data_IF_197522448491
#
_entry.id   IF_197522448491
#
_cell.length_a   1.000
_cell.length_b   1.000
_cell.length_c   1.000
_cell.angle_alpha   90.00
_cell.angle_beta   90.00
_cell.angle_gamma   90.00
#
_symmetry.space_group_name_H-M   'P 1'
#
loop_
_entity.id
_entity.type
_entity.pdbx_description
1 polymer ?
#
# COMPACT_ATOMS: atom_id res chain seq x y z
N UNK A 1 23.14 7.94 -4.34
CA UNK A 1 22.28 7.44 -3.63
C UNK A 1 21.12 8.40 -3.95
N UNK A 2 19.76 7.40 -3.73
CA UNK A 2 18.59 7.52 -4.27
C UNK A 2 17.64 8.34 -3.29
N UNK A 3 17.19 9.35 -3.32
CA UNK A 3 16.75 10.30 -2.49
C UNK A 3 15.50 9.73 -2.76
N UNK A 4 14.67 9.32 -1.69
CA UNK A 4 13.19 8.76 -1.58
C UNK A 4 12.66 9.09 -0.74
N UNK A 5 11.44 10.23 -1.34
CA UNK A 5 10.45 11.06 0.07
C UNK A 5 9.30 10.17 -0.10
N UNK A 6 9.44 9.49 1.79
CA UNK A 6 8.14 8.84 1.61
C UNK A 6 6.98 9.01 2.74
N UNK A 7 5.84 9.82 1.81
CA UNK A 7 4.79 9.90 2.36
C UNK A 7 3.55 9.18 3.06
N UNK A 8 3.62 9.16 4.33
CA UNK A 8 2.77 8.49 5.00
C UNK A 8 1.46 8.98 5.86
N UNK A 9 0.61 8.44 5.77
CA UNK A 9 -0.68 8.87 6.91
C UNK A 9 -0.70 8.73 8.42
N UNK A 10 0.31 7.43 8.21
CA UNK A 10 0.40 7.24 10.12
C UNK A 10 2.02 6.60 10.28
N UNK A 11 2.53 6.84 11.46
CA UNK A 11 3.82 6.91 11.61
C UNK A 11 4.61 5.23 11.63
N UNK A 12 3.34 4.70 12.10
CA UNK A 12 3.73 3.08 11.86
C UNK A 12 4.40 2.66 10.53
N UNK A 13 4.28 3.36 9.34
CA UNK A 13 4.26 2.89 8.29
C UNK A 13 6.47 3.07 7.94
N UNK A 14 6.71 3.89 8.85
CA UNK A 14 8.31 4.27 8.98
C UNK A 14 9.01 3.00 8.64
N UNK A 15 8.64 1.95 9.92
CA UNK A 15 9.38 1.08 10.04
C UNK A 15 9.29 -0.02 8.90
N UNK A 16 8.45 -0.25 8.05
CA UNK A 16 7.87 -1.09 7.35
C UNK A 16 9.03 -0.56 6.20
N UNK A 17 8.70 0.59 5.95
CA UNK A 17 10.17 1.64 4.71
C UNK A 17 11.63 1.52 4.85
N UNK A 18 11.67 1.49 6.01
CA UNK A 18 13.12 1.26 6.57
C UNK A 18 13.36 -0.27 6.33
N UNK A 19 12.55 -0.97 6.93
CA UNK A 19 13.28 -2.34 6.53
C UNK A 19 13.28 -3.05 5.35
N UNK A 20 12.60 -2.38 4.08
CA UNK A 20 11.93 -3.02 2.91
C UNK A 20 13.71 -2.28 2.07
N UNK A 21 14.17 -1.05 2.73
CA UNK A 21 15.01 -0.12 1.80
C UNK A 21 16.50 -0.09 2.79
N UNK A 22 16.75 -0.85 3.64
CA UNK A 22 17.50 -1.22 4.64
C UNK A 22 19.04 -0.89 4.72
N UNK A 23 19.21 -1.27 2.85
CA UNK A 23 20.34 -0.91 2.34
C UNK A 23 21.24 0.62 1.44
N UNK A 24 22.12 0.64 1.88
CA UNK A 24 22.92 2.12 1.88
C UNK A 24 22.61 2.59 0.18
N UNK A 25 21.86 2.09 -0.74
CA UNK A 25 21.17 1.87 -1.95
C UNK A 25 20.49 3.95 -2.15
N UNK A 26 19.73 3.94 -0.55
CA UNK A 26 18.83 4.95 -0.23
C UNK A 26 18.88 5.70 0.71
N UNK A 27 18.22 7.25 0.47
CA UNK A 27 18.30 8.18 1.41
C UNK A 27 17.01 8.59 1.68
N UNK A 28 16.52 8.09 2.71
CA UNK A 28 15.16 7.95 3.13
C UNK A 28 14.75 9.37 3.75
N UNK A 29 13.50 10.09 3.06
CA UNK A 29 13.12 11.37 3.97
C UNK A 29 11.45 10.71 3.96
N UNK A 30 10.85 10.61 5.66
CA UNK A 30 10.14 10.23 5.94
C UNK A 30 9.55 11.68 6.38
N UNK A 31 8.08 11.87 5.47
CA UNK A 31 7.10 12.51 6.11
C UNK A 31 5.60 12.26 6.28
N UNK A 32 5.62 12.43 7.94
CA UNK A 32 3.95 12.06 8.24
C UNK A 32 3.20 12.75 8.42
N UNK A 33 1.62 12.62 7.40
CA UNK A 33 0.43 13.78 7.81
C UNK A 33 -0.62 12.92 7.97
N UNK A 34 -1.09 12.87 9.27
CA UNK A 34 -2.06 12.36 9.73
C UNK A 34 -3.00 13.16 9.84
N UNK A 35 -2.90 14.31 9.63
CA UNK A 35 -4.13 15.71 9.58
C UNK A 35 -4.90 15.24 8.41
N UNK A 36 -4.10 14.44 7.45
CA UNK A 36 -5.22 14.14 5.91
C UNK A 36 -6.28 13.39 6.45
N UNK A 37 -5.96 12.40 7.23
CA UNK A 37 -6.88 11.05 7.34
C UNK A 37 -8.20 11.64 8.72
N UNK A 38 -7.10 12.11 9.47
CA UNK A 38 -8.63 12.99 10.36
C UNK A 38 -9.66 14.11 9.81
N UNK A 39 -8.96 15.01 8.95
CA UNK A 39 -9.90 15.40 7.93
C UNK A 39 -11.36 15.00 7.13
N UNK A 40 -10.45 14.10 6.71
CA UNK A 40 -11.31 13.02 5.73
C UNK A 40 -12.40 12.56 6.82
N UNK A 41 -12.15 12.55 7.65
CA UNK A 41 -12.99 11.42 8.69
C UNK A 41 -14.32 12.83 9.39
N UNK A 42 -13.92 13.64 9.96
CA UNK A 42 -14.31 14.76 10.40
C UNK A 42 -14.82 15.55 9.94
N UNK A 43 -14.38 16.20 8.90
CA UNK A 43 -14.68 17.41 8.06
C UNK A 43 -15.54 16.82 6.59
N UNK A 44 -17.47 16.90 7.08
CA UNK A 44 -18.14 16.91 5.84
C UNK A 44 -17.60 17.56 4.51
N UNK A 45 -16.68 19.33 4.84
CA UNK A 45 -16.60 19.66 3.60
C UNK A 45 -15.00 19.31 3.08
N UNK A 46 -14.17 18.31 3.91
CA UNK A 46 -13.30 17.95 3.00
C UNK A 46 -13.50 16.80 2.04
N UNK A 47 -14.45 16.89 1.37
CA UNK A 47 -14.37 16.39 0.20
C UNK A 47 -13.55 15.87 -1.02
N UNK A 48 -14.03 14.97 -1.90
CA UNK A 48 -12.44 14.58 -2.87
C UNK A 48 -12.20 15.78 -3.38
N UNK A 49 -12.62 16.84 -3.84
CA UNK A 49 -11.97 17.47 -4.67
C UNK A 49 -11.17 18.83 -3.73
N UNK A 50 -11.25 18.62 -2.42
CA UNK A 50 -10.93 19.63 -1.57
C UNK A 50 -9.88 18.41 -0.98
N UNK A 51 -9.60 17.41 -0.94
CA UNK A 51 -8.54 16.13 -0.63
C UNK A 51 -7.24 15.85 -2.01
N UNK A 52 -7.93 16.42 -3.31
CA UNK A 52 -7.21 16.07 -3.99
C UNK A 52 -6.65 17.83 -4.39
N UNK A 53 -6.97 18.82 -3.86
CA UNK A 53 -6.06 19.99 -3.75
C UNK A 53 -5.00 19.73 -3.02
N UNK A 54 -6.01 19.45 -1.43
CA UNK A 54 -4.78 18.96 -0.49
C UNK A 54 -3.35 17.92 -0.75
N UNK A 55 -3.78 17.05 -1.57
CA UNK A 55 -2.66 16.10 -1.67
C UNK A 55 -1.77 16.65 -2.71
N UNK A 56 -2.28 17.21 -3.49
CA UNK A 56 -1.35 17.87 -4.60
C UNK A 56 -0.17 19.33 -4.05
N UNK A 57 -1.15 19.90 -3.16
CA UNK A 57 -0.02 21.10 -2.32
C UNK A 57 0.81 20.13 -1.62
N UNK A 58 0.41 19.15 -1.17
CA UNK A 58 1.76 18.78 -0.02
C UNK A 58 2.59 18.16 -0.71
N UNK A 59 2.52 17.23 -1.90
CA UNK A 59 3.68 16.90 -2.41
C UNK A 59 3.88 17.63 -3.42
N UNK A 60 3.53 18.97 -3.91
CA UNK A 60 4.63 19.65 -4.56
C UNK A 60 4.98 20.69 -3.43
N UNK A 61 5.21 20.43 -1.83
CA UNK A 61 6.32 21.14 -0.74
C UNK A 61 7.32 20.27 -0.65
N UNK A 62 7.46 19.09 -1.16
CA UNK A 62 8.32 17.95 -0.90
C UNK A 62 9.99 18.39 -1.61
N UNK A 63 10.50 19.48 -1.97
CA UNK A 63 11.42 19.73 -2.43
C UNK A 63 11.98 18.22 -4.03
N UNK A 64 13.28 18.55 -3.73
CA UNK A 64 14.08 17.48 -4.97
C UNK A 64 13.97 15.97 -4.33
N UNK A 65 12.83 15.32 -4.23
CA UNK A 65 12.98 13.68 -4.30
C UNK A 65 13.87 13.09 -6.11
N UNK A 66 14.53 12.21 -6.17
CA UNK A 66 14.42 11.38 -7.12
C UNK A 66 13.48 10.43 -6.93
N UNK A 67 12.21 9.94 -6.52
CA UNK A 67 11.39 9.41 -6.36
C UNK A 67 10.15 9.72 -5.00
N UNK A 68 8.64 10.11 -5.40
CA UNK A 68 8.30 9.66 -4.05
C UNK A 68 7.16 8.69 -4.22
N UNK A 69 7.70 7.93 -3.10
CA UNK A 69 6.60 6.90 -2.38
C UNK A 69 5.55 7.30 -1.58
N UNK A 70 4.22 7.04 -1.82
CA UNK A 70 3.05 7.41 -1.44
C UNK A 70 2.73 5.54 -0.43
N UNK A 71 2.02 5.95 0.87
CA UNK A 71 2.28 4.69 1.63
C UNK A 71 0.65 4.46 2.04
N UNK A 72 -0.18 5.72 1.48
CA UNK A 72 -1.69 6.26 1.86
C UNK A 72 -2.73 5.71 1.23
N UNK A 73 -2.84 4.88 0.95
CA UNK A 73 -4.06 4.59 0.00
C UNK A 73 -5.30 5.57 -0.22
N UNK A 74 -5.60 6.19 0.68
CA UNK A 74 -6.60 7.30 0.51
C UNK A 74 -5.67 8.44 -0.21
N UNK A 75 -4.22 8.59 0.03
CA UNK A 75 -3.94 9.74 -0.28
C UNK A 75 -3.89 9.32 -1.92
N UNK A 76 -3.51 7.86 -1.94
CA UNK A 76 -3.52 7.50 -3.89
C UNK A 76 -4.67 7.95 -4.00
N UNK A 77 -5.85 7.42 -3.55
CA UNK A 77 -7.27 7.53 -4.39
C UNK A 77 -7.60 9.16 -4.31
N UNK A 78 -7.01 9.99 -3.58
CA UNK A 78 -7.55 11.48 -3.52
C UNK A 78 -6.63 11.74 -5.05
N UNK A 79 -5.05 11.99 -4.68
CA UNK A 79 -3.97 11.64 -6.02
C UNK A 79 -4.97 11.40 -7.64
N UNK A 80 -5.61 10.52 -7.40
CA UNK A 80 -6.19 9.97 -8.71
C UNK A 80 -4.83 9.77 -9.89
N UNK A 81 -5.69 10.79 -11.09
CA UNK A 81 -4.81 10.20 -12.54
C UNK A 81 -4.03 11.87 -12.31
N UNK A 82 -3.80 12.63 -11.29
CA UNK A 82 -3.11 13.81 -11.55
C UNK A 82 -1.53 13.68 -11.16
N UNK A 83 -1.24 12.16 -11.49
CA UNK A 83 0.68 12.42 -11.07
C UNK A 83 1.03 13.00 -12.12
N UNK A 84 0.82 12.63 -13.18
CA UNK A 84 1.40 13.41 -14.44
C UNK A 84 1.65 15.03 -14.15
N UNK A 85 1.46 15.70 -13.43
CA UNK A 85 1.54 16.88 -12.68
C UNK A 85 2.55 17.27 -11.65
N UNK A 86 3.47 16.33 -11.40
CA UNK A 86 4.72 16.33 -10.70
C UNK A 86 5.64 15.66 -11.58
N UNK A 87 7.06 16.58 -11.40
CA UNK A 87 8.28 16.49 -12.29
C UNK A 87 8.80 15.30 -11.71
N UNK A 88 8.64 15.32 -10.16
CA UNK A 88 8.96 13.53 -9.79
C UNK A 88 8.31 12.51 -10.20
N UNK A 89 8.67 11.15 -10.19
CA UNK A 89 8.11 10.56 -10.21
C UNK A 89 7.31 9.69 -9.14
N UNK A 90 6.29 9.65 -8.91
CA UNK A 90 5.60 9.05 -7.79
C UNK A 90 4.95 7.67 -8.00
N UNK A 91 4.74 6.82 -7.21
CA UNK A 91 5.14 5.43 -6.72
C UNK A 91 3.86 5.52 -5.86
N UNK A 92 2.72 4.99 -5.70
CA UNK A 92 1.72 4.07 -5.35
C UNK A 92 2.10 2.79 -4.66
N UNK A 93 2.23 2.71 -2.95
CA UNK A 93 2.68 1.63 -2.53
C UNK A 93 1.89 -0.18 -3.25
N UNK A 94 0.72 0.30 -3.45
CA UNK A 94 -0.12 -0.45 -4.41
C UNK A 94 0.33 -0.97 -5.53
N UNK A 95 0.60 -0.17 -6.60
CA UNK A 95 1.16 -0.28 -7.79
C UNK A 95 2.00 -1.46 -8.19
N UNK A 96 3.23 -1.93 -7.29
CA UNK A 96 4.55 -3.02 -7.29
C UNK A 96 3.33 -4.16 -7.34
N UNK A 97 2.21 -4.17 -6.07
CA UNK A 97 1.61 -5.27 -5.66
C UNK A 97 0.62 -5.49 -7.01
N UNK A 98 -0.29 -4.87 -7.54
CA UNK A 98 -1.33 -4.81 -8.79
C UNK A 98 -0.22 -5.54 -9.94
N UNK A 99 0.94 -5.06 -9.75
CA UNK A 99 1.65 -5.94 -10.84
C UNK A 99 2.02 -7.29 -10.82
N UNK A 100 2.66 -7.75 -9.40
CA UNK A 100 2.83 -8.98 -8.87
C UNK A 100 1.44 -10.07 -8.84
N UNK A 101 0.25 -9.49 -8.78
CA UNK A 101 -0.95 -10.15 -8.45
C UNK A 101 -1.58 -10.35 -9.97
N UNK A 102 -1.70 -9.02 -11.24
CA UNK A 102 -1.20 -9.49 -12.35
C UNK A 102 -0.74 -10.92 -12.90
N UNK A 103 0.62 -11.05 -12.37
CA UNK A 103 1.23 -12.36 -12.70
C UNK A 103 0.23 -13.77 -12.38
N UNK A 104 -0.59 -13.72 -11.31
CA UNK A 104 -0.76 -15.10 -10.79
C UNK A 104 -1.87 -15.38 -11.87
N UNK A 105 -1.74 -16.37 -12.39
CA UNK A 105 -3.08 -17.35 -13.37
C UNK A 105 -4.04 -18.07 -12.67
N UNK A 106 -3.88 -18.30 -11.33
CA UNK A 106 -4.46 -18.88 -10.30
C UNK A 106 -5.93 -17.96 -9.34
N UNK A 107 -6.55 -18.88 -8.98
CA UNK A 107 -7.75 -18.00 -8.12
C UNK A 107 -6.72 -17.53 -6.75
N UNK A 108 -6.88 -15.73 -5.99
CA UNK A 108 -6.28 -15.25 -5.20
C UNK A 108 -7.48 -15.03 -4.23
N UNK A 109 -6.62 -14.77 -3.31
CA UNK A 109 -7.82 -13.91 -2.28
C UNK A 109 -6.85 -13.02 -1.99
N UNK A 110 -8.03 -12.15 -1.80
CA UNK A 110 -7.38 -10.82 -1.61
C UNK A 110 -7.96 -9.81 -0.04
N UNK A 111 -7.08 -10.45 1.16
CA UNK A 111 -7.49 -9.81 2.58
C UNK A 111 -7.32 -8.66 2.79
N UNK A 112 -7.99 -7.80 3.51
CA UNK A 112 -8.24 -6.23 3.52
C UNK A 112 -8.59 -6.69 5.22
N UNK A 113 -8.16 -5.28 6.20
CA UNK A 113 -8.58 -4.62 7.46
C UNK A 113 -9.13 -4.21 7.78
N UNK A 114 -8.57 -3.33 6.86
CA UNK A 114 -9.38 -1.75 6.96
C UNK A 114 -10.92 -1.63 5.63
N UNK A 115 -11.89 -1.86 6.12
CA UNK A 115 -12.88 -1.84 5.17
C UNK A 115 -13.24 -0.46 4.49
N UNK A 116 -12.85 0.39 4.63
CA UNK A 116 -12.79 2.01 4.04
C UNK A 116 -11.92 2.11 2.67
N UNK A 117 -11.44 1.09 2.62
CA UNK A 117 -9.96 1.30 1.60
C UNK A 117 -10.48 0.27 0.45
N UNK A 118 -11.70 -0.77 0.79
CA UNK A 118 -11.30 -1.65 -0.22
C UNK A 118 -12.08 -1.06 -1.62
N UNK A 119 -12.93 -0.39 -1.64
CA UNK A 119 -14.11 0.54 -2.71
C UNK A 119 -12.31 0.89 -3.76
N UNK A 120 -11.77 1.52 -3.61
CA UNK A 120 -11.10 3.06 -4.10
C UNK A 120 -10.04 1.57 -4.46
N UNK A 121 -9.46 0.65 -3.24
CA UNK A 121 -8.30 0.20 -3.92
C UNK A 121 -8.50 -1.31 -5.06
N UNK A 122 -9.82 -1.96 -4.97
CA UNK A 122 -10.11 -2.73 -5.92
C UNK A 122 -10.57 -2.11 -7.29
N UNK A 123 -11.07 -0.55 -7.32
CA UNK A 123 -11.33 0.35 -8.37
C UNK A 123 -9.97 0.30 -9.29
N UNK A 124 -8.74 0.83 -8.76
CA UNK A 124 -7.70 1.04 -8.60
C UNK A 124 -7.25 -0.30 -9.68
N UNK A 125 -7.14 -1.26 -8.71
CA UNK A 125 -6.53 -2.83 -9.27
C UNK A 125 -7.71 -3.56 -10.71
N UNK A 126 -8.65 -3.11 -10.39
CA UNK A 126 -9.20 -3.31 -11.81
C UNK A 126 -9.07 -3.00 -12.96
N UNK A 127 -8.92 -1.40 -12.80
CA UNK A 127 -8.30 -0.84 -13.95
C UNK A 127 -6.99 -1.08 -13.99
N UNK A 128 -5.72 -1.12 -13.22
CA UNK A 128 -4.96 -1.98 -13.97
C UNK A 128 -4.85 -3.14 -14.68
N UNK A 129 -5.84 -4.25 -14.17
CA UNK A 129 -5.44 -5.40 -14.79
C UNK A 129 -6.37 -5.20 -16.36
N UNK A 130 -7.26 -4.16 -16.37
CA UNK A 130 -7.96 -4.35 -17.93
C UNK A 130 -6.85 -3.37 -18.81
N UNK A 131 -5.81 -2.62 -18.01
CA UNK A 131 -5.24 -1.69 -18.91
C UNK A 131 -3.84 -2.59 -19.24
N UNK A 132 -3.45 -4.05 -18.23
CA UNK A 132 -2.59 -4.72 -18.71
C UNK A 132 -3.44 -5.59 -19.72
N UNK A 133 -4.78 -5.89 -20.19
CA UNK A 133 -5.04 -6.85 -21.25
C UNK A 133 -5.74 -8.26 -20.22
N UNK A 134 -5.53 -7.91 -19.18
CA UNK A 134 -5.83 -9.46 -17.87
C UNK A 134 -7.09 -9.40 -17.65
N UNK A 135 -7.11 -10.94 -16.97
CA UNK A 135 -8.40 -10.58 -16.25
C UNK A 135 -8.21 -11.82 -14.70
N UNK A 136 -8.83 -10.97 -13.76
CA UNK A 136 -8.43 -11.20 -12.23
C UNK A 136 -9.44 -12.21 -11.41
N UNK A 137 -9.16 -13.65 -11.31
CA UNK A 137 -10.35 -13.80 -10.69
C UNK A 137 -9.50 -14.29 -9.16
N UNK A 138 -10.69 -13.39 -8.43
CA UNK A 138 -9.97 -13.03 -6.84
C UNK A 138 -11.17 -13.31 -6.35
N UNK A 139 -11.30 -13.59 -4.60
CA UNK A 139 -11.97 -13.41 -3.91
C UNK A 139 -11.56 -12.12 -2.94
N UNK A 140 -12.59 -10.84 -2.39
CA UNK A 140 -12.48 -10.49 -1.60
C UNK A 140 -12.50 -10.71 -0.09
N UNK A 141 -11.89 -10.57 0.92
CA UNK A 141 -12.05 -10.59 2.49
C UNK A 141 -11.48 -9.83 3.26
N UNK A 142 -12.38 -8.84 3.42
CA UNK A 142 -12.75 -8.29 4.44
C UNK A 142 -12.89 -8.63 5.99
N UNK A 143 -11.73 -8.54 7.08
CA UNK A 143 -11.41 -8.17 8.55
C UNK A 143 -12.51 -7.07 9.05
N UNK A 144 -13.59 -7.61 8.98
CA UNK A 144 -14.22 -7.24 9.99
C UNK A 144 -14.15 -6.84 11.45
N UNK A 145 -13.90 -5.74 12.32
CA UNK A 145 -13.90 -5.44 13.58
C UNK A 145 -12.33 -5.38 13.81
N UNK A 146 -11.53 -5.60 12.87
CA UNK A 146 -9.61 -5.77 13.06
C UNK A 146 -9.34 -4.31 13.25
N UNK A 147 -9.62 -3.52 12.13
CA UNK A 147 -9.01 -2.36 12.09
C UNK A 147 -8.87 -0.92 13.18
N UNK A 148 -9.84 -1.45 13.72
CA UNK A 148 -10.05 -0.49 15.04
C UNK A 148 -9.05 -0.86 16.32
N UNK A 149 -8.55 -1.81 16.09
CA UNK A 149 -7.58 -2.52 17.06
C UNK A 149 -6.09 -1.64 16.87
N UNK A 150 -5.54 -1.38 15.48
CA UNK A 150 -4.82 -1.03 15.34
C UNK A 150 -5.20 0.54 15.42
N UNK A 151 -6.28 1.00 15.18
CA UNK A 151 -6.22 2.71 15.65
C UNK A 151 -6.13 2.92 16.91
N UNK A 152 -7.24 1.76 18.00
CA UNK A 152 -6.48 1.99 19.55
C UNK A 152 -5.17 1.38 19.59
N UNK A 153 -4.12 1.23 19.36
CA UNK A 153 -3.00 1.26 19.55
C UNK A 153 -2.39 -0.64 19.94
N UNK A 154 -3.64 -1.08 19.91
CA UNK A 154 -3.27 -2.84 20.46
C UNK A 154 -2.96 -3.29 18.76
N UNK A 155 -2.09 -3.22 18.54
CA UNK A 155 -0.57 -3.74 17.51
C UNK A 155 -1.16 -5.12 17.84
N UNK A 156 -0.78 -5.60 18.89
CA UNK A 156 -0.76 -7.29 19.14
C UNK A 156 -1.99 -7.97 18.90
N UNK A 157 -2.67 -7.76 19.27
CA UNK A 157 -3.92 -7.81 19.25
C UNK A 157 -5.19 -7.96 17.94
N UNK A 158 -4.56 -6.94 16.86
CA UNK A 158 -4.28 -6.87 15.51
C UNK A 158 -3.79 -7.38 14.73
N UNK A 159 -2.55 -8.10 15.03
CA UNK A 159 -1.68 -9.20 14.30
C UNK A 159 -1.95 -10.23 14.76
N UNK A 160 -2.57 -10.48 15.89
CA UNK A 160 -2.85 -11.88 16.13
C UNK A 160 -4.67 -12.51 15.30
N UNK A 161 -5.28 -11.47 15.46
CA UNK A 161 -6.47 -11.43 14.55
C UNK A 161 -6.22 -11.55 13.24
N UNK A 162 -5.55 -11.37 12.74
CA UNK A 162 -5.40 -11.08 11.20
C UNK A 162 -3.85 -12.68 10.51
N UNK A 163 -3.47 -12.54 12.11
CA UNK A 163 -2.83 -14.37 11.64
C UNK A 163 -3.81 -15.30 11.50
N UNK A 164 -4.65 -15.72 12.43
CA UNK A 164 -5.52 -16.40 13.09
C UNK A 164 -6.36 -16.49 11.45
N UNK A 165 -6.68 -15.23 10.35
CA UNK A 165 -7.56 -15.48 9.16
C UNK A 165 -6.76 -16.17 8.85
N UNK A 166 -5.44 -15.50 8.71
CA UNK A 166 -4.22 -16.02 7.05
C UNK A 166 -4.04 -17.49 6.93
N UNK A 167 -4.32 -17.62 8.65
CA UNK A 167 -3.55 -19.79 9.04
C UNK A 167 -4.90 -20.39 8.51
N UNK A 168 -6.28 -19.64 8.56
CA UNK A 168 -6.87 -20.50 7.91
C UNK A 168 -7.26 -20.55 6.08
N UNK A 169 -7.05 -19.27 5.52
CA UNK A 169 -6.91 -18.89 4.66
C UNK A 169 -5.70 -20.12 3.57
N UNK A 170 -4.57 -20.43 3.97
CA UNK A 170 -3.48 -20.92 3.74
C UNK A 170 -4.26 -22.97 4.05
N UNK A 171 -5.22 -22.75 4.53
CA UNK A 171 -5.22 -24.23 4.35
C UNK A 171 -6.35 -24.48 2.99
N UNK A 172 -7.60 -23.20 2.89
CA UNK A 172 -8.21 -23.66 1.79
C UNK A 172 -7.93 -22.53 0.37
N UNK A 173 -7.47 -22.28 0.45
CA UNK A 173 -7.10 -21.10 -0.60
C UNK A 173 -5.57 -21.51 -1.48
N UNK A 174 -5.92 -20.98 -3.00
CA UNK A 174 -4.14 -21.08 -3.44
C UNK A 174 -3.77 -20.10 -3.10
N UNK A 175 -3.39 -18.76 -3.97
CA UNK A 175 -2.20 -17.87 -3.66
C UNK A 175 -3.21 -16.58 -2.72
N UNK A 176 -2.52 -16.10 -1.66
CA UNK A 176 -3.20 -15.20 -0.60
C UNK A 176 -2.21 -13.94 -0.80
N UNK A 177 -2.76 -12.69 -0.50
CA UNK A 177 -2.70 -11.26 -0.76
C UNK A 177 -2.82 -10.84 0.23
N UNK A 178 -2.25 -9.80 1.33
CA UNK A 178 -2.62 -9.09 2.02
C UNK A 178 -2.78 -7.69 1.39
N UNK A 179 -3.47 -6.70 1.32
CA UNK A 179 -3.82 -5.24 0.44
C UNK A 179 -3.14 -4.19 1.38
N UNK A 180 -2.51 -4.06 2.48
CA UNK A 180 -2.47 -3.42 3.19
C UNK A 180 -1.12 -3.50 4.08
N UNK A 181 -0.32 -2.53 4.19
CA UNK A 181 0.89 -2.31 4.86
C UNK A 181 1.04 -2.68 6.07
N UNK A 182 0.37 -2.48 6.45
CA UNK A 182 -0.55 -3.09 8.42
C UNK A 182 -0.15 -4.59 8.55
N UNK A 183 -0.65 -5.33 7.66
CA UNK A 183 -1.00 -6.52 8.21
C UNK A 183 0.78 -7.33 7.11
N UNK A 184 1.53 -7.08 6.67
CA UNK A 184 2.68 -7.31 6.50
C UNK A 184 3.22 -7.96 7.41
N UNK A 185 3.81 -7.77 8.60
CA UNK A 185 4.18 -8.32 9.55
C UNK A 185 3.35 -10.02 9.87
N UNK A 186 1.91 -9.63 10.06
CA UNK A 186 1.31 -10.95 10.82
C UNK A 186 1.57 -12.24 9.07
N UNK A 187 1.56 -11.54 7.73
CA UNK A 187 1.66 -12.12 6.66
C UNK A 187 3.40 -13.08 7.09
N UNK A 188 4.38 -12.03 7.07
CA UNK A 188 5.91 -12.73 7.33
C UNK A 188 5.25 -13.59 8.78
N UNK A 189 4.98 -13.24 9.81
CA UNK A 189 4.89 -14.80 10.54
C UNK A 189 4.10 -16.00 10.27
N UNK A 190 3.10 -15.97 9.81
CA UNK A 190 2.32 -17.28 9.04
C UNK A 190 3.16 -17.65 7.53
N UNK A 191 3.88 -17.03 6.95
CA UNK A 191 4.69 -17.62 5.84
C UNK A 191 6.17 -18.47 6.96
N UNK A 192 6.32 -17.82 7.83
CA UNK A 192 6.98 -18.66 8.35
C UNK A 192 6.87 -19.69 8.93
N UNK A 193 5.68 -19.48 9.59
CA UNK A 193 5.36 -20.80 10.20
C UNK A 193 4.53 -21.68 9.55
N UNK A 194 4.37 -22.03 8.41
CA UNK A 194 3.74 -22.60 7.74
C UNK A 194 4.65 -23.25 6.04
N UNK A 195 5.52 -22.38 5.70
CA UNK A 195 6.38 -22.73 4.15
C UNK A 195 5.10 -22.01 3.38
N UNK A 196 4.27 -21.34 3.64
CA UNK A 196 3.53 -21.12 1.95
C UNK A 196 3.64 -19.59 1.80
N UNK A 197 4.07 -19.12 0.97
CA UNK A 197 4.29 -17.48 0.58
C UNK A 197 3.23 -17.12 0.86
N UNK A 198 3.20 -15.33 1.13
CA UNK A 198 2.12 -14.48 1.58
C UNK A 198 2.52 -13.46 0.54
N UNK A 199 1.69 -13.03 -0.53
CA UNK A 199 1.79 -12.01 -1.46
C UNK A 199 1.57 -10.45 -0.23
N UNK A 200 2.36 -9.41 -0.67
CA UNK A 200 2.34 -8.42 0.23
C UNK A 200 3.25 -7.25 -0.37
N UNK A 201 2.54 -5.81 -0.08
CA UNK A 201 3.12 -4.68 -0.59
C UNK A 201 4.20 -4.36 -0.44
N UNK A 202 5.58 -5.41 0.30
CA UNK A 202 6.75 -4.72 0.29
C UNK A 202 7.80 -5.91 -0.69
N UNK A 203 6.79 -6.85 -0.74
CA UNK A 203 7.97 -7.62 -1.76
C UNK A 203 8.14 -7.38 -3.12
N UNK A 204 7.49 -6.89 -4.10
CA UNK A 204 7.44 -6.24 -5.09
C UNK A 204 8.29 -4.92 -4.96
N UNK A 205 8.39 -4.24 -3.81
CA UNK A 205 8.77 -2.46 -3.74
C UNK A 205 9.56 -2.74 -4.28
N UNK A 206 10.74 -2.80 -3.55
CA UNK A 206 12.16 -1.94 -3.57
C UNK A 206 12.88 -2.50 -5.51
N UNK A 207 12.13 -3.79 -6.32
CA UNK A 207 12.68 -4.41 -7.14
C UNK A 207 11.78 -3.23 -8.56
N UNK A 208 10.50 -2.82 -7.90
CA UNK A 208 9.92 -2.21 -8.44
C UNK A 208 10.61 -0.24 -8.87
N UNK A 209 10.97 -0.13 -7.49
CA UNK A 209 11.52 1.87 -7.47
C UNK A 209 12.58 1.44 -8.16
N UNK A 210 13.56 0.42 -8.00
CA UNK A 210 14.75 0.34 -8.59
C UNK A 210 14.92 0.42 -10.34
N UNK A 211 13.59 -0.53 -10.83
CA UNK A 211 13.58 -0.60 -12.31
C UNK A 211 12.97 1.14 -13.06
N UNK A 212 12.07 1.86 -11.57
CA UNK A 212 11.01 3.35 -12.30
C UNK A 212 12.25 3.64 -12.42
N UNK A 213 13.00 3.82 -11.45
CA UNK A 213 14.47 5.08 -11.40
C UNK A 213 15.07 4.51 -12.42
N UNK A 214 15.29 3.58 -13.22
CA UNK A 214 16.45 3.15 -14.45
C UNK A 214 15.92 3.77 -15.77
N UNK A 215 14.62 3.52 -15.41
CA UNK A 215 13.88 3.96 -17.02
C UNK A 215 14.07 5.43 -17.17
N UNK A 216 13.36 6.23 -15.91
CA UNK A 216 13.56 7.35 -15.99
C UNK A 216 14.88 8.64 -16.42
N UNK A 217 16.17 7.36 -16.15
CA UNK A 217 17.29 7.75 -16.39
C UNK A 217 18.19 7.78 -17.91
N UNK A 218 17.42 6.77 -18.63
CA UNK A 218 17.66 6.55 -20.11
C UNK A 218 16.81 7.82 -20.92
#
# INVERSE_FOLDING_TARGET
>A
MIRLHCLHAHPSNISYIDDAFYDKGFDLHHIVDSSFMERAKQDPAFDLEQQQTYAINRLMQEGEADLVLLTCTQYIAALGEQQHLFKQPIVPIDEPLFEQICEREGPLQLVFSNPDTVEGTMKRLSSYVKEQGKQLKAEVVVLEDVFHLCLNGDIQAYHERIMEQLRRSVKQHGDICVMQLSMVHAAKQVEQETGVSIIHPLSPLKPFVYQKITTLKE
#
